data_IF_693105276949
#
_entry.id   IF_693105276949
#
_cell.length_a   1.000
_cell.length_b   1.000
_cell.length_c   1.000
_cell.angle_alpha   90.00
_cell.angle_beta   90.00
_cell.angle_gamma   90.00
#
_symmetry.space_group_name_H-M   'P 1'
#
loop_
_entity.id
_entity.type
_entity.pdbx_description
1 polymer ?
#
# COMPACT_ATOMS: atom_id res chain seq x y z
N UNK A 1 15.28 -8.77 -6.75
CA UNK A 1 14.41 -7.74 -6.39
C UNK A 1 15.61 -6.90 -5.43
N UNK A 2 15.89 -5.59 -6.03
CA UNK A 2 16.76 -4.56 -5.32
C UNK A 2 16.10 -3.75 -4.01
N UNK A 3 16.91 -4.21 -3.03
CA UNK A 3 16.05 -3.73 -1.60
C UNK A 3 16.51 -2.15 -0.87
N UNK A 4 15.35 -1.48 -0.75
CA UNK A 4 16.13 -0.27 -0.03
C UNK A 4 16.63 -0.25 1.57
N UNK A 5 17.57 -0.36 1.66
CA UNK A 5 18.52 -0.22 2.82
C UNK A 5 19.15 1.23 3.80
N UNK A 6 18.15 1.17 4.76
CA UNK A 6 18.16 2.43 5.13
C UNK A 6 19.51 2.86 6.01
N UNK A 7 19.94 1.45 6.41
CA UNK A 7 20.97 1.62 7.54
C UNK A 7 22.65 1.46 6.92
N UNK A 8 22.66 1.96 5.56
CA UNK A 8 24.21 1.67 4.71
C UNK A 8 24.13 3.24 4.56
N UNK A 9 25.23 3.54 6.07
CA UNK A 9 25.52 5.02 5.35
C UNK A 9 26.84 4.97 4.52
N UNK A 10 26.59 4.76 3.49
CA UNK A 10 27.28 4.93 2.26
C UNK A 10 26.30 5.51 0.89
N UNK A 11 26.68 6.04 0.24
CA UNK A 11 25.76 6.38 -0.92
C UNK A 11 25.20 5.19 -2.11
N UNK A 12 23.60 5.74 -1.26
CA UNK A 12 22.92 4.72 -2.21
C UNK A 12 23.10 4.20 -3.84
N UNK A 13 23.76 3.61 -3.91
CA UNK A 13 23.75 3.48 -6.28
C UNK A 13 22.43 1.88 -6.34
N UNK A 14 21.93 1.52 -5.65
CA UNK A 14 20.87 0.58 -6.20
C UNK A 14 19.37 0.87 -5.61
N UNK A 15 19.27 1.76 -4.77
CA UNK A 15 17.81 2.43 -4.40
C UNK A 15 16.92 2.88 -5.95
N UNK A 16 15.91 2.25 -6.20
CA UNK A 16 15.15 3.30 -7.64
C UNK A 16 14.23 4.28 -7.04
N UNK A 17 13.78 5.61 -7.79
CA UNK A 17 13.38 6.45 -7.67
C UNK A 17 12.14 6.11 -6.80
N UNK A 18 11.15 5.09 -7.24
CA UNK A 18 10.15 4.46 -6.77
C UNK A 18 10.43 4.03 -5.26
N UNK A 19 11.37 3.35 -4.96
CA UNK A 19 11.16 2.61 -3.59
C UNK A 19 12.02 3.67 -2.83
N UNK A 20 12.88 5.03 -3.47
CA UNK A 20 12.94 6.25 -2.37
C UNK A 20 11.73 6.64 -1.99
N UNK A 21 11.06 6.82 -3.35
CA UNK A 21 9.42 7.78 -2.83
C UNK A 21 8.30 6.67 -2.22
N UNK A 22 8.26 5.14 -1.81
CA UNK A 22 7.92 4.94 -0.89
C UNK A 22 8.46 4.68 0.84
N UNK A 23 9.48 4.99 0.72
CA UNK A 23 10.12 5.07 2.18
C UNK A 23 10.38 6.32 2.52
N UNK A 24 10.16 7.40 1.66
CA UNK A 24 10.04 8.69 2.02
C UNK A 24 8.56 9.05 2.86
N UNK A 25 7.58 8.24 2.71
CA UNK A 25 6.16 8.29 2.89
C UNK A 25 5.87 7.19 4.27
N UNK A 26 7.22 6.20 4.33
CA UNK A 26 7.19 5.83 5.81
C UNK A 26 5.95 4.40 5.04
N UNK A 27 6.35 3.80 3.72
CA UNK A 27 5.74 2.37 3.08
C UNK A 27 6.76 1.58 3.43
N UNK A 28 7.83 1.45 3.70
CA UNK A 28 9.06 0.45 3.49
C UNK A 28 9.08 0.24 4.75
N UNK A 29 9.55 1.14 6.20
CA UNK A 29 9.69 0.97 7.33
C UNK A 29 9.03 2.23 8.16
N UNK A 30 8.50 1.53 9.48
CA UNK A 30 7.91 2.48 10.46
C UNK A 30 9.00 2.50 11.36
N UNK A 31 8.48 3.32 12.57
CA UNK A 31 9.76 3.75 13.94
C UNK A 31 8.42 3.59 15.44
N UNK A 32 8.59 2.03 15.97
CA UNK A 32 7.81 1.88 16.90
C UNK A 32 8.62 1.84 18.05
N UNK A 33 8.52 2.19 19.30
CA UNK A 33 9.05 2.20 20.76
C UNK A 33 10.88 2.76 20.05
N UNK A 34 11.34 3.42 19.31
CA UNK A 34 12.61 3.73 18.71
C UNK A 34 13.55 2.96 17.87
N UNK A 35 12.44 1.58 17.59
CA UNK A 35 13.04 0.90 16.45
C UNK A 35 12.48 0.82 15.28
N UNK A 36 13.11 0.74 14.03
CA UNK A 36 13.08 0.88 12.88
C UNK A 36 12.26 -0.88 12.88
N UNK A 37 11.01 -1.01 11.76
CA UNK A 37 10.39 -2.15 11.70
C UNK A 37 9.13 -1.96 10.20
N UNK A 38 9.76 -3.02 9.55
CA UNK A 38 9.28 -3.42 8.41
C UNK A 38 7.92 -3.56 8.17
N UNK A 39 6.79 -2.32 7.81
CA UNK A 39 5.70 -2.49 7.39
C UNK A 39 4.86 -3.87 7.03
N UNK A 40 5.20 -3.97 6.01
CA UNK A 40 5.26 -5.89 5.93
C UNK A 40 4.96 -6.72 6.63
N UNK A 41 6.18 -6.53 7.54
CA UNK A 41 6.20 -7.64 8.61
C UNK A 41 4.43 -7.33 10.18
N UNK A 42 4.54 -5.76 10.12
CA UNK A 42 3.29 -5.62 10.85
C UNK A 42 2.05 -5.93 10.43
N UNK A 43 2.00 -5.77 8.42
CA UNK A 43 0.80 -6.16 8.41
C UNK A 43 0.36 -7.52 8.17
N UNK A 44 1.12 -8.59 8.46
CA UNK A 44 1.46 -10.15 8.36
C UNK A 44 0.87 -10.62 9.87
N UNK A 45 1.66 -9.57 10.91
CA UNK A 45 1.10 -9.80 11.78
C UNK A 45 0.04 -9.52 12.54
N UNK A 46 -0.71 -8.32 11.67
CA UNK A 46 -1.82 -7.94 12.22
C UNK A 46 -2.56 -8.80 11.62
N UNK A 47 -2.73 -9.12 10.08
CA UNK A 47 -3.93 -10.52 9.61
C UNK A 47 -3.47 -12.05 10.45
N UNK A 48 -2.62 -12.07 11.09
CA UNK A 48 -2.26 -13.60 12.03
C UNK A 48 -3.28 -13.23 13.42
N UNK A 49 -3.06 -12.01 13.93
CA UNK A 49 -3.66 -11.46 14.99
C UNK A 49 -5.29 -11.66 14.92
N UNK A 50 -5.59 -11.01 13.50
CA UNK A 50 -7.07 -11.21 13.15
C UNK A 50 -7.83 -12.52 13.27
N UNK A 51 -7.05 -13.62 12.58
CA UNK A 51 -7.60 -14.86 12.80
C UNK A 51 -6.99 -15.05 14.27
N UNK A 52 -6.53 -15.28 14.71
CA UNK A 52 -6.44 -15.63 16.10
C UNK A 52 -7.28 -15.09 17.39
N UNK A 53 -7.47 -14.06 17.09
CA UNK A 53 -8.78 -12.96 17.85
C UNK A 53 -10.18 -12.86 17.63
N UNK A 54 -10.27 -13.27 16.52
CA UNK A 54 -11.71 -13.61 15.52
C UNK A 54 -11.66 -12.35 15.12
N UNK A 55 -10.98 -11.21 14.75
CA UNK A 55 -10.93 -9.54 14.65
C UNK A 55 -11.30 -9.80 13.07
N UNK A 56 -11.55 -8.23 12.55
CA UNK A 56 -11.62 -8.06 11.62
C UNK A 56 -10.18 -7.70 11.25
N UNK A 57 -9.39 -7.39 10.08
CA UNK A 57 -8.24 -6.71 9.80
C UNK A 57 -8.81 -5.63 9.17
N UNK A 58 -7.66 -4.84 8.87
CA UNK A 58 -7.60 -3.07 8.74
C UNK A 58 -7.80 -3.39 7.30
N UNK A 59 -6.71 -3.94 6.54
CA UNK A 59 -7.49 -4.01 5.24
C UNK A 59 -8.52 -5.53 4.76
N UNK A 60 -9.53 -5.63 5.03
CA UNK A 60 -10.11 -6.42 4.57
C UNK A 60 -10.76 -6.39 3.27
N UNK A 61 -11.84 -7.55 2.59
CA UNK A 61 -12.27 -7.20 1.75
C UNK A 61 -12.93 -5.93 0.49
N UNK A 62 -13.62 -5.33 1.76
CA UNK A 62 -13.99 -4.78 1.36
C UNK A 62 -13.10 -3.42 0.82
N UNK A 63 -12.59 -3.11 1.61
CA UNK A 63 -11.11 -2.11 1.20
C UNK A 63 -10.28 -3.16 -0.07
N UNK A 64 -10.50 -3.76 0.12
CA UNK A 64 -9.50 -4.73 -1.65
C UNK A 64 -10.61 -4.67 -2.74
N UNK A 65 -11.52 -4.35 -2.48
CA UNK A 65 -12.51 -3.90 -3.59
C UNK A 65 -12.41 -2.83 -4.09
N UNK A 66 -12.51 -1.96 -3.14
CA UNK A 66 -12.35 -0.29 -3.40
C UNK A 66 -11.18 0.14 -3.46
N UNK A 67 -9.69 -0.09 -3.66
CA UNK A 67 -9.34 -0.30 -3.85
C UNK A 67 -8.62 -0.35 -5.49
N UNK A 68 -9.00 -2.10 -5.77
CA UNK A 68 -9.48 -2.45 -6.90
C UNK A 68 -10.00 -1.94 -8.12
N UNK A 69 -11.24 -0.98 -7.61
CA UNK A 69 -11.51 -0.03 -7.97
C UNK A 69 -11.43 0.85 -8.36
N UNK A 70 -10.55 1.68 -7.60
CA UNK A 70 -9.89 3.33 -7.52
C UNK A 70 -8.81 2.43 -8.84
N UNK A 71 -8.12 2.10 -8.56
CA UNK A 71 -7.02 1.28 -9.55
C UNK A 71 -7.55 0.71 -11.40
N UNK A 72 -9.02 0.62 -11.24
CA UNK A 72 -9.17 0.33 -12.61
C UNK A 72 -10.14 2.03 -12.77
N UNK A 73 -10.65 2.70 -12.08
CA UNK A 73 -11.18 4.31 -12.54
C UNK A 73 -9.65 4.85 -13.26
N UNK A 74 -8.37 5.26 -12.01
CA UNK A 74 -7.74 5.83 -12.71
C UNK A 74 -7.09 4.87 -14.27
N UNK A 75 -6.98 3.84 -14.69
CA UNK A 75 -6.88 3.49 -15.64
C UNK A 75 -7.80 3.72 -16.87
N UNK A 76 -9.10 3.80 -16.74
CA UNK A 76 -10.34 3.96 -17.38
C UNK A 76 -9.98 5.79 -17.81
N UNK A 77 -9.71 6.52 -16.50
CA UNK A 77 -9.35 7.93 -16.84
C UNK A 77 -8.52 8.06 -17.65
N UNK A 78 -7.54 7.64 -17.79
CA UNK A 78 -5.87 7.91 -18.48
C UNK A 78 -6.74 7.32 -20.10
N UNK A 79 -7.40 6.40 -20.30
CA UNK A 79 -7.55 5.98 -21.53
C UNK A 79 -9.01 6.73 -22.18
N UNK A 80 -9.49 7.16 -21.80
CA UNK A 80 -10.87 7.73 -22.34
C UNK A 80 -10.76 9.33 -22.21
N UNK A 81 -9.59 9.83 -21.64
CA UNK A 81 -9.09 11.53 -21.16
C UNK A 81 -10.15 11.68 -20.62
N UNK A 82 -10.76 11.55 -19.63
CA UNK A 82 -11.97 12.22 -18.81
C UNK A 82 -11.77 11.80 -17.39
N UNK A 83 -12.51 12.98 -16.74
CA UNK A 83 -13.04 11.99 -15.16
C UNK A 83 -13.83 10.82 -14.97
N UNK A 84 -13.59 10.23 -14.30
CA UNK A 84 -14.50 9.30 -14.34
C UNK A 84 -15.29 9.33 -12.46
N UNK A 85 -16.20 8.64 -11.89
CA UNK A 85 -16.42 8.29 -10.89
C UNK A 85 -16.71 7.24 -10.24
N UNK A 86 -17.56 7.05 -9.62
CA UNK A 86 -18.36 5.42 -8.90
C UNK A 86 -19.08 5.41 -8.58
N UNK A 87 -20.05 4.77 -9.29
CA UNK A 87 -21.74 4.91 -8.98
C UNK A 87 -21.88 3.25 -7.93
N UNK A 88 -21.61 3.57 -6.84
CA UNK A 88 -21.86 2.50 -5.71
C UNK A 88 -23.12 2.45 -5.87
N UNK A 89 -24.44 2.30 -6.31
CA UNK A 89 -25.56 1.76 -6.62
C UNK A 89 -25.55 0.71 -6.99
N UNK A 90 -25.02 0.98 -8.62
CA UNK A 90 -25.16 0.04 -9.81
C UNK A 90 -23.65 -0.50 -9.68
N UNK A 91 -23.02 -0.20 -9.16
CA UNK A 91 -21.43 -0.82 -9.05
C UNK A 91 -20.81 -0.68 -10.48
N UNK A 92 -20.55 0.72 -11.06
CA UNK A 92 -19.85 0.92 -12.16
C UNK A 92 -19.08 2.18 -12.48
N UNK A 93 -18.35 1.93 -13.09
CA UNK A 93 -17.88 3.52 -13.37
C UNK A 93 -18.20 3.99 -14.21
N UNK A 94 -18.60 5.43 -14.26
CA UNK A 94 -19.06 6.37 -14.66
C UNK A 94 -18.39 7.33 -15.29
#
# INVERSE_FOLDING_TARGET
>A
MVSFNSNLGQIDAVTSASEKYYADRGLTNTVINGRQVDVTHLHLREWLNGIRENKTPSANIDVAYEEGIACLMAHYSYLEKRQVFWDKENKKII
#
